data_IF_164354605112
#
_entry.id   IF_164354605112
#
_cell.length_a   1.000
_cell.length_b   1.000
_cell.length_c   1.000
_cell.angle_alpha   90.00
_cell.angle_beta   90.00
_cell.angle_gamma   90.00
#
_symmetry.space_group_name_H-M   'P 1'
#
loop_
_entity.id
_entity.type
_entity.pdbx_description
1 polymer ?
#
# COMPACT_ATOMS: atom_id res chain seq x y z
N UNK A 1 -38.68 2.67 -11.60
CA UNK A 1 -38.11 4.47 -11.09
C UNK A 1 -37.00 3.77 -10.28
N UNK A 2 -36.11 4.11 -11.44
CA UNK A 2 -34.60 4.33 -10.76
C UNK A 2 -33.93 4.57 -9.41
N UNK A 3 -33.15 4.12 -8.60
CA UNK A 3 -32.89 5.17 -7.36
C UNK A 3 -30.98 4.54 -7.50
N UNK A 4 -29.89 5.48 -8.53
CA UNK A 4 -28.74 5.28 -8.58
C UNK A 4 -28.27 5.98 -7.19
N UNK A 5 -27.57 5.30 -6.69
CA UNK A 5 -26.60 5.91 -5.69
C UNK A 5 -24.49 5.29 -6.09
N UNK A 6 -24.44 6.43 -7.59
CA UNK A 6 -23.12 6.05 -7.41
C UNK A 6 -22.45 6.10 -6.04
N UNK A 7 -21.69 5.51 -5.51
CA UNK A 7 -20.92 5.21 -4.41
C UNK A 7 -19.77 5.63 -5.09
N UNK A 8 -19.18 6.49 -5.88
CA UNK A 8 -17.75 6.92 -6.90
C UNK A 8 -17.48 8.07 -6.28
N UNK A 9 -17.34 8.37 -4.65
CA UNK A 9 -16.71 9.44 -4.09
C UNK A 9 -16.03 9.94 -2.81
N UNK A 10 -15.50 8.66 -2.25
CA UNK A 10 -14.82 8.36 -0.96
C UNK A 10 -13.33 8.00 -1.39
N UNK A 11 -13.47 7.66 -2.42
CA UNK A 11 -11.35 7.26 -2.51
C UNK A 11 -11.00 8.40 -3.24
N UNK A 12 -11.14 9.48 -3.53
CA UNK A 12 -10.67 10.52 -4.40
C UNK A 12 -10.69 11.79 -2.91
N UNK A 13 -10.42 11.65 -2.20
CA UNK A 13 -10.33 12.64 -0.98
C UNK A 13 -9.02 12.38 0.34
N UNK A 14 -8.09 11.59 -0.49
CA UNK A 14 -7.04 11.81 -0.01
C UNK A 14 -5.52 11.49 -0.50
N UNK A 15 -5.99 12.35 -1.92
CA UNK A 15 -4.67 12.74 -2.36
C UNK A 15 -4.03 13.87 -1.92
N UNK A 16 -4.42 14.28 -1.27
CA UNK A 16 -4.09 15.82 -0.62
C UNK A 16 -3.77 16.24 1.17
N UNK A 17 -2.56 14.89 1.59
CA UNK A 17 -2.09 15.52 2.69
C UNK A 17 -1.97 14.25 3.43
N UNK A 18 -0.44 13.85 3.46
CA UNK A 18 -0.11 13.52 4.85
C UNK A 18 1.32 12.90 4.72
N UNK A 19 2.37 13.50 5.40
CA UNK A 19 3.98 12.74 5.29
C UNK A 19 3.41 11.21 5.62
N UNK A 20 4.23 10.15 5.29
CA UNK A 20 4.12 8.61 5.35
C UNK A 20 3.38 8.18 6.87
N UNK A 21 2.24 8.26 7.35
CA UNK A 21 1.72 7.72 8.44
C UNK A 21 2.94 6.59 9.71
N UNK A 22 3.79 6.37 9.07
CA UNK A 22 4.20 5.20 10.10
C UNK A 22 5.70 6.21 10.73
N UNK A 23 5.93 7.49 10.20
CA UNK A 23 6.71 8.76 10.30
C UNK A 23 6.54 8.91 12.01
N UNK A 24 5.34 8.75 12.61
CA UNK A 24 4.42 8.99 14.01
C UNK A 24 4.83 8.07 14.69
N UNK A 25 5.10 6.38 14.43
CA UNK A 25 5.15 5.49 15.06
C UNK A 25 5.89 5.06 15.38
N UNK A 26 7.42 5.23 14.84
CA UNK A 26 8.72 4.62 14.55
C UNK A 26 9.52 6.21 15.17
N UNK A 27 10.08 5.61 16.58
CA UNK A 27 11.01 6.90 16.58
C UNK A 27 12.32 7.29 15.98
N UNK A 28 12.84 8.85 16.33
CA UNK A 28 14.37 8.86 15.84
C UNK A 28 15.39 8.09 15.68
N UNK A 29 15.56 7.25 17.16
CA UNK A 29 16.59 5.84 16.93
C UNK A 29 16.41 4.97 16.55
N UNK A 30 15.12 4.17 16.58
CA UNK A 30 14.67 3.38 15.50
C UNK A 30 15.34 3.46 14.25
N UNK A 31 14.59 4.66 13.54
CA UNK A 31 14.90 4.85 12.29
C UNK A 31 16.30 5.44 11.77
N UNK A 32 17.26 5.67 12.54
CA UNK A 32 18.39 5.61 12.71
C UNK A 32 19.31 4.08 12.71
N UNK A 33 18.82 3.18 13.34
CA UNK A 33 19.51 1.54 13.38
C UNK A 33 19.11 1.30 11.97
N UNK A 34 17.49 1.33 11.72
CA UNK A 34 17.07 0.31 10.71
C UNK A 34 17.91 1.47 9.37
N UNK A 35 18.24 2.50 9.20
CA UNK A 35 18.33 2.89 7.93
C UNK A 35 19.95 3.19 8.20
N UNK A 36 20.91 3.30 9.33
CA UNK A 36 22.35 3.20 9.25
C UNK A 36 22.95 1.66 9.07
N UNK A 37 22.58 1.03 9.82
CA UNK A 37 22.89 -0.29 10.21
C UNK A 37 22.58 -1.26 8.89
N UNK A 38 21.13 -1.44 8.68
CA UNK A 38 20.85 -2.17 7.58
C UNK A 38 20.69 -1.79 6.27
N UNK A 39 20.06 -0.96 6.25
CA UNK A 39 19.74 0.31 4.94
C UNK A 39 18.23 -0.17 4.23
N UNK A 40 17.52 0.52 3.47
CA UNK A 40 16.42 0.45 2.72
C UNK A 40 16.42 0.32 1.40
N UNK A 41 14.98 -0.46 0.98
CA UNK A 41 15.02 -0.75 -0.63
C UNK A 41 13.32 -0.09 -0.48
N UNK A 42 13.19 0.93 -1.47
CA UNK A 42 11.78 2.03 -1.60
C UNK A 42 11.61 1.72 -2.96
N UNK A 43 10.29 0.86 -3.07
CA UNK A 43 9.53 0.84 -4.62
C UNK A 43 8.47 2.21 -4.19
N UNK A 44 8.55 3.08 -4.94
CA UNK A 44 7.60 3.81 -5.14
C UNK A 44 6.26 3.12 -5.44
N UNK A 45 4.97 3.82 -4.89
CA UNK A 45 3.34 3.65 -5.46
C UNK A 45 2.83 4.88 -5.84
N UNK A 46 1.97 5.30 -6.42
CA UNK A 46 0.99 6.24 -6.75
C UNK A 46 1.89 7.31 -6.82
N UNK A 47 2.82 7.24 -7.84
CA UNK A 47 3.80 9.13 -8.38
C UNK A 47 4.32 9.58 -7.10
N UNK A 48 4.46 8.81 -6.11
CA UNK A 48 5.25 9.22 -4.55
C UNK A 48 6.50 10.18 -4.99
N UNK A 49 6.58 11.44 -4.52
CA UNK A 49 8.12 11.87 -4.88
C UNK A 49 8.67 11.79 -3.78
N UNK A 50 9.66 10.40 -4.61
CA UNK A 50 10.61 10.35 -2.53
C UNK A 50 12.14 11.13 -2.71
N UNK A 51 12.28 12.11 -3.44
CA UNK A 51 13.30 13.08 -3.28
C UNK A 51 12.62 14.02 -2.29
N UNK A 52 11.44 14.66 -2.42
CA UNK A 52 10.66 15.08 -1.36
C UNK A 52 10.75 14.48 -0.12
N UNK A 53 10.60 13.38 0.01
CA UNK A 53 10.16 12.19 1.41
C UNK A 53 11.20 12.40 1.76
N UNK A 54 12.32 11.95 1.15
CA UNK A 54 13.52 12.00 1.50
C UNK A 54 14.40 13.38 2.51
N UNK A 55 14.25 14.45 1.35
CA UNK A 55 14.63 15.74 2.24
C UNK A 55 14.03 16.26 3.07
N UNK A 56 12.80 16.03 3.50
CA UNK A 56 11.98 16.31 4.88
C UNK A 56 12.57 15.49 6.13
N UNK A 57 13.71 14.42 6.07
CA UNK A 57 13.81 13.71 7.32
C UNK A 57 15.55 13.66 7.10
N UNK A 58 15.88 14.88 8.52
CA UNK A 58 17.59 14.66 8.80
C UNK A 58 18.37 13.21 8.78
N UNK A 59 17.21 12.11 8.82
CA UNK A 59 18.21 10.72 9.07
C UNK A 59 18.54 10.28 7.82
N UNK A 60 17.27 10.12 7.46
CA UNK A 60 16.99 9.52 5.17
C UNK A 60 18.01 10.81 4.71
N UNK A 61 17.99 11.86 4.62
CA UNK A 61 19.19 12.79 4.11
C UNK A 61 20.92 12.68 4.73
N UNK A 62 21.21 12.19 5.59
CA UNK A 62 22.41 11.81 6.07
C UNK A 62 22.55 10.00 5.40
N UNK A 63 21.61 9.45 5.79
CA UNK A 63 22.02 7.64 5.18
C UNK A 63 21.43 7.60 4.15
N UNK A 64 21.55 8.40 2.69
CA UNK A 64 20.75 8.70 1.59
C UNK A 64 21.58 7.28 0.84
N UNK A 65 23.15 7.19 0.83
CA UNK A 65 23.31 6.05 0.07
C UNK A 65 23.47 4.43 0.82
N UNK A 66 22.70 4.84 1.94
CA UNK A 66 21.64 3.74 2.50
C UNK A 66 20.27 3.07 1.96
N UNK A 67 19.97 4.11 1.05
CA UNK A 67 19.05 3.59 0.70
C UNK A 67 18.51 3.55 -1.66
N UNK A 68 18.10 2.34 -1.17
CA UNK A 68 18.08 2.01 -2.93
C UNK A 68 16.62 2.97 -3.30
N UNK A 69 16.46 3.51 -4.17
CA UNK A 69 15.42 3.70 -4.83
C UNK A 69 14.89 3.03 -5.80
N UNK A 70 13.79 1.98 -6.24
CA UNK A 70 13.57 1.06 -7.23
C UNK A 70 12.66 2.31 -8.88
N UNK A 71 13.50 2.52 -9.82
CA UNK A 71 12.83 3.38 -10.53
C UNK A 71 11.95 2.99 -11.35
N UNK A 72 11.97 1.81 -11.83
CA UNK A 72 11.66 0.84 -13.27
C UNK A 72 10.21 0.40 -13.50
N UNK A 73 9.47 0.41 -11.98
CA UNK A 73 8.13 -0.19 -12.22
C UNK A 73 7.14 0.59 -11.32
N UNK A 74 7.03 1.55 -11.50
CA UNK A 74 5.90 2.48 -10.94
C UNK A 74 4.51 2.55 -11.32
N UNK A 75 5.02 1.86 -12.94
CA UNK A 75 3.42 1.94 -13.67
C UNK A 75 3.44 -0.09 -13.37
N UNK A 76 4.05 -0.58 -12.71
CA UNK A 76 3.54 -2.27 -12.55
C UNK A 76 2.22 -2.47 -12.19
N UNK A 77 1.21 -3.46 -12.66
CA UNK A 77 0.38 -3.78 -12.68
C UNK A 77 -0.50 -4.14 -11.40
N UNK A 78 1.04 -4.45 -10.77
CA UNK A 78 0.26 -4.47 -9.57
C UNK A 78 0.53 -3.81 -8.05
N UNK A 79 1.11 -2.35 -8.77
CA UNK A 79 1.22 -0.88 -8.30
C UNK A 79 -0.21 -0.49 -7.61
N UNK A 80 -1.44 -0.96 -8.17
CA UNK A 80 -2.71 -0.02 -8.19
C UNK A 80 -3.77 -1.36 -7.12
N UNK A 81 -2.86 -2.19 -6.54
CA UNK A 81 -3.72 -3.80 -6.10
C UNK A 81 -3.23 -3.06 -4.34
N UNK A 82 -4.55 -3.22 -3.88
CA UNK A 82 -4.48 -2.87 -2.20
C UNK A 82 -5.06 -4.43 -1.31
N UNK A 83 -4.89 -4.75 -0.54
CA UNK A 83 -5.28 -5.69 0.14
C UNK A 83 -6.73 -5.47 0.47
N UNK A 84 -7.20 -4.16 0.89
CA UNK A 84 -8.64 -3.45 0.89
C UNK A 84 -9.20 -3.93 -0.09
N UNK A 85 -8.75 -3.66 -1.48
CA UNK A 85 -9.67 -4.13 -2.82
C UNK A 85 -9.19 -5.57 -2.89
N UNK A 86 -8.62 -5.83 -3.01
CA UNK A 86 -8.84 -7.61 -2.08
C UNK A 86 -9.68 -8.54 -1.72
N UNK A 87 -10.00 -7.77 -0.39
CA UNK A 87 -10.79 -8.40 0.69
C UNK A 87 -12.46 -8.00 0.53
N UNK A 88 -12.07 -6.66 0.05
CA UNK A 88 -13.85 -6.46 -0.56
C UNK A 88 -14.39 -7.20 -1.73
N UNK A 89 -13.34 -7.32 -2.97
CA UNK A 89 -13.92 -8.18 -3.64
C UNK A 89 -14.24 -9.73 -3.42
N UNK A 90 -13.54 -10.50 -2.53
CA UNK A 90 -14.06 -11.38 -1.85
C UNK A 90 -15.29 -11.71 -1.49
N UNK A 91 -15.19 -10.47 -0.15
CA UNK A 91 -16.26 -10.26 0.89
C UNK A 91 -17.79 -10.34 -0.51
N UNK A 92 -17.69 -9.53 -1.30
CA UNK A 92 -18.68 -9.44 -2.04
C UNK A 92 -19.26 -10.71 -3.25
N UNK A 93 -18.02 -11.48 -3.08
CA UNK A 93 -17.94 -12.77 -4.07
C UNK A 93 -17.81 -12.43 -5.76
N UNK A 94 -17.16 -11.51 -5.89
CA UNK A 94 -16.85 -10.65 -7.07
C UNK A 94 -15.61 -11.83 -7.82
N UNK A 95 -15.81 -11.95 -9.28
CA UNK A 95 -15.18 -13.01 -9.81
C UNK A 95 -13.91 -12.10 -10.40
N UNK A 96 -13.59 -10.81 -10.45
CA UNK A 96 -12.35 -10.10 -10.44
C UNK A 96 -11.28 -10.31 -9.41
N UNK A 97 -11.51 -11.22 -8.58
CA UNK A 97 -10.65 -11.19 -6.87
C UNK A 97 -9.29 -12.15 -7.82
N UNK A 98 -9.64 -13.12 -9.22
CA UNK A 98 -8.38 -13.52 -9.71
C UNK A 98 -7.38 -12.52 -10.54
N UNK A 99 -7.46 -11.36 -10.45
CA UNK A 99 -6.76 -10.07 -10.85
C UNK A 99 -6.02 -9.72 -10.02
N UNK A 100 -6.57 -10.33 -8.89
CA UNK A 100 -5.34 -9.85 -7.67
C UNK A 100 -4.66 -10.65 -6.81
N UNK A 101 -5.42 -11.65 -6.96
CA UNK A 101 -4.77 -12.66 -6.03
C UNK A 101 -4.57 -14.19 -6.82
N UNK A 102 -3.38 -14.91 -7.07
CA UNK A 102 -3.31 -16.23 -7.53
C UNK A 102 -4.16 -17.16 -6.59
N UNK A 103 -4.28 -17.92 -7.99
CA UNK A 103 -5.68 -19.35 -7.61
C UNK A 103 -5.13 -20.18 -6.09
N UNK A 104 -3.60 -20.20 -6.35
CA UNK A 104 -3.55 -21.20 -4.73
C UNK A 104 -3.99 -20.04 -3.01
N UNK A 105 -4.07 -18.95 -3.45
CA UNK A 105 -4.17 -18.35 -2.33
C UNK A 105 -5.69 -18.01 -2.26
N UNK A 106 -6.73 -17.87 -3.38
CA UNK A 106 -7.90 -18.00 -3.30
C UNK A 106 -8.50 -19.46 -2.71
N UNK A 107 -7.60 -20.59 -2.91
CA UNK A 107 -8.29 -21.43 -2.92
C UNK A 107 -7.82 -21.77 -1.54
N UNK A 108 -6.91 -20.96 -0.64
CA UNK A 108 -6.66 -21.39 0.51
C UNK A 108 -7.38 -20.83 1.56
N UNK A 109 -7.67 -19.34 0.92
CA UNK A 109 -8.82 -18.24 1.78
C UNK A 109 -10.26 -19.26 1.78
N UNK A 110 -10.81 -19.65 0.40
CA UNK A 110 -12.37 -20.20 0.78
C UNK A 110 -12.57 -21.74 1.15
N UNK A 111 -11.01 -22.26 1.20
CA UNK A 111 -10.73 -23.65 2.27
C UNK A 111 -11.14 -23.07 3.49
N UNK A 112 -10.38 -22.14 3.97
CA UNK A 112 -9.88 -21.38 5.08
C UNK A 112 -11.41 -20.65 6.16
N UNK A 113 -12.22 -20.35 5.01
CA UNK A 113 -13.21 -19.33 4.75
C UNK A 113 -12.83 -18.00 5.48
N UNK A 114 -11.33 -17.75 5.05
CA UNK A 114 -11.47 -16.21 5.63
C UNK A 114 -11.87 -15.27 4.80
N UNK A 115 -12.20 -14.04 4.89
CA UNK A 115 -12.88 -12.61 5.01
C UNK A 115 -14.32 -12.97 4.25
N UNK A 116 -15.08 -14.55 3.96
CA UNK A 116 -16.11 -14.79 3.43
C UNK A 116 -17.40 -14.66 4.36
N UNK A 117 -17.28 -14.23 5.69
CA UNK A 117 -18.34 -13.86 6.79
C UNK A 117 -17.94 -12.18 7.25
N UNK A 118 -18.55 -11.75 6.80
CA UNK A 118 -18.49 -9.93 7.08
C UNK A 118 -19.79 -9.70 7.65
N UNK A 119 -20.49 -11.06 8.58
CA UNK A 119 -22.04 -10.27 9.28
C UNK A 119 -21.25 -9.34 10.42
N UNK A 120 -21.37 -8.58 10.63
CA UNK A 120 -20.75 -8.06 12.07
C UNK A 120 -21.35 -6.60 12.35
#
# INVERSE_FOLDING_TARGET
MHRGLSTGDRAVKNTQKSLPSWRSSIDKAEMEVIVGDFGIVVVPRDAADTDRIMNHSSILRKYKNNILVVKDDVNHPMSVVSSTKSRLALQHGDGHVVDYLSQPVIDYILKSQLYINASG
#
